data_IF_596343643578
#
_entry.id   IF_596343643578
#
_cell.length_a   1.000
_cell.length_b   1.000
_cell.length_c   1.000
_cell.angle_alpha   90.00
_cell.angle_beta   90.00
_cell.angle_gamma   90.00
#
_symmetry.space_group_name_H-M   'P 1'
#
loop_
_entity.id
_entity.type
_entity.pdbx_description
1 polymer ?
#
# COMPACT_ATOMS: atom_id res chain seq x y z
N UNK A 1 -23.30 -19.94 2.10
CA UNK A 1 -22.90 -18.47 3.29
C UNK A 1 -21.19 -18.52 3.05
N UNK A 2 -20.57 -19.62 2.55
CA UNK A 2 -18.87 -19.74 1.77
C UNK A 2 -19.06 -18.62 0.65
N UNK A 3 -20.12 -18.82 -0.18
CA UNK A 3 -19.67 -18.13 -1.37
C UNK A 3 -20.26 -16.41 -0.78
N UNK A 4 -20.50 -15.89 -0.06
CA UNK A 4 -20.60 -14.37 0.41
C UNK A 4 -19.21 -14.28 1.52
N UNK A 5 -18.39 -15.27 1.88
CA UNK A 5 -17.36 -14.53 2.38
C UNK A 5 -16.11 -14.52 1.46
N UNK A 6 -16.03 -15.36 0.45
CA UNK A 6 -15.40 -15.15 -0.55
C UNK A 6 -15.55 -14.06 -1.03
N UNK A 7 -16.82 -13.27 -1.27
CA UNK A 7 -16.96 -12.28 -2.02
C UNK A 7 -16.33 -10.96 -1.17
N UNK A 8 -16.80 -10.75 0.24
CA UNK A 8 -16.23 -9.96 1.11
C UNK A 8 -14.93 -9.71 1.38
N UNK A 9 -14.38 -11.21 1.48
CA UNK A 9 -12.63 -11.38 1.38
C UNK A 9 -11.88 -10.42 0.53
N UNK A 10 -12.93 -10.76 -1.25
CA UNK A 10 -12.08 -10.04 -2.65
C UNK A 10 -12.46 -8.46 -2.43
N UNK A 11 -13.72 -8.36 -2.07
CA UNK A 11 -13.92 -6.89 -1.54
C UNK A 11 -13.19 -6.28 -0.92
N UNK A 12 -12.65 -6.84 0.42
CA UNK A 12 -11.74 -6.32 1.62
C UNK A 12 -10.73 -5.96 1.61
N UNK A 13 -9.99 -7.16 0.26
CA UNK A 13 -8.77 -7.38 0.26
C UNK A 13 -8.43 -6.25 -0.95
N UNK A 14 -9.21 -6.38 -2.15
CA UNK A 14 -8.94 -5.13 -3.35
C UNK A 14 -9.55 -3.99 -3.33
N UNK A 15 -10.65 -3.21 -2.73
CA UNK A 15 -10.55 -2.22 -2.31
C UNK A 15 -9.42 -1.72 -1.10
N UNK A 16 -9.11 -2.34 -0.42
CA UNK A 16 -7.98 -1.85 0.88
C UNK A 16 -6.67 -1.69 0.25
N UNK A 17 -6.38 -1.98 -0.66
CA UNK A 17 -5.03 -2.04 -1.38
C UNK A 17 -5.21 -0.63 -2.64
N UNK A 18 -6.04 -0.41 -2.62
CA UNK A 18 -6.00 1.48 -3.64
C UNK A 18 -6.05 2.42 -3.19
N UNK A 19 -5.98 2.94 -1.83
CA UNK A 19 -5.35 4.34 -0.94
C UNK A 19 -3.83 3.56 -1.07
N UNK A 20 -3.27 2.37 -0.35
CA UNK A 20 -1.59 2.91 -0.48
C UNK A 20 -1.10 2.38 -2.15
N UNK A 21 -1.85 1.46 -3.14
CA UNK A 21 -1.36 1.90 -4.90
C UNK A 21 -1.37 3.35 -4.42
N UNK A 22 -2.28 3.47 -4.85
CA UNK A 22 -2.12 5.36 -5.05
C UNK A 22 -0.96 6.06 -4.46
N UNK A 23 -1.11 5.71 -3.00
CA UNK A 23 0.03 6.48 -2.06
C UNK A 23 1.16 6.55 -2.61
N UNK A 24 1.21 5.16 -3.16
CA UNK A 24 3.18 4.47 -3.34
C UNK A 24 3.14 5.70 -4.56
N UNK A 25 2.20 5.25 -5.54
CA UNK A 25 2.84 5.62 -6.76
C UNK A 25 2.88 7.23 -6.64
N UNK A 26 1.96 8.26 -6.14
CA UNK A 26 2.53 9.45 -5.89
C UNK A 26 3.60 9.98 -5.22
N UNK A 27 4.52 8.75 -4.40
CA UNK A 27 5.41 9.14 -3.41
C UNK A 27 6.78 8.76 -3.99
N UNK A 28 6.77 7.78 -5.27
CA UNK A 28 7.81 7.20 -5.72
C UNK A 28 8.15 8.27 -7.39
N UNK A 29 6.57 8.97 -7.61
CA UNK A 29 6.73 9.60 -8.47
C UNK A 29 6.95 11.20 -8.13
N UNK A 30 7.17 11.51 -6.79
CA UNK A 30 7.40 12.99 -6.37
C UNK A 30 9.09 12.40 -5.82
N UNK A 31 8.88 11.47 -5.33
CA UNK A 31 10.89 10.97 -5.64
C UNK A 31 11.49 11.31 -6.64
N UNK A 32 10.94 10.64 -7.38
CA UNK A 32 12.17 10.22 -9.03
C UNK A 32 11.99 12.01 -9.33
N UNK A 33 11.27 12.78 -9.41
CA UNK A 33 10.97 14.43 -9.72
C UNK A 33 12.51 14.84 -8.75
N UNK A 34 11.89 14.77 -7.80
CA UNK A 34 13.31 15.21 -6.89
C UNK A 34 14.39 14.73 -7.34
N UNK A 35 15.04 13.80 -7.00
CA UNK A 35 15.94 13.16 -7.95
C UNK A 35 16.78 13.52 -9.40
N UNK A 36 15.70 13.64 -10.09
CA UNK A 36 15.94 14.18 -11.04
C UNK A 36 16.63 15.93 -11.32
N UNK A 37 15.95 16.58 -10.56
CA UNK A 37 16.50 17.74 -9.91
C UNK A 37 17.39 17.82 -9.32
N UNK A 38 18.21 17.02 -8.05
CA UNK A 38 19.06 17.05 -7.39
C UNK A 38 19.93 15.32 -7.68
N UNK A 39 20.57 15.13 -8.27
CA UNK A 39 20.70 13.69 -8.18
C UNK A 39 21.36 13.42 -7.09
N UNK A 40 22.73 14.47 -6.38
CA UNK A 40 23.50 14.04 -5.41
C UNK A 40 22.88 14.00 -4.22
N UNK A 41 21.23 14.07 -3.78
CA UNK A 41 20.23 14.27 -2.82
C UNK A 41 19.82 12.71 -2.56
N UNK A 42 20.05 11.88 -3.58
CA UNK A 42 19.32 10.48 -4.21
C UNK A 42 19.21 9.82 -2.70
N UNK A 43 19.88 9.37 -2.10
CA UNK A 43 20.25 8.92 -1.18
C UNK A 43 19.51 8.79 0.17
N UNK A 44 19.13 10.04 0.39
CA UNK A 44 18.08 10.69 0.85
C UNK A 44 17.29 10.76 0.76
N UNK A 45 16.92 10.92 -0.33
CA UNK A 45 15.39 11.10 -0.74
C UNK A 45 14.79 9.63 -1.31
N UNK A 46 15.75 8.54 -1.60
CA UNK A 46 15.41 6.93 -1.76
C UNK A 46 14.74 6.67 -0.36
N UNK A 47 16.04 6.52 0.60
CA UNK A 47 15.38 6.55 2.22
C UNK A 47 14.28 7.14 2.54
N UNK A 48 13.95 8.13 2.83
CA UNK A 48 12.60 8.82 3.01
C UNK A 48 11.55 8.41 2.24
N UNK A 49 11.82 7.83 0.86
CA UNK A 49 10.59 7.89 0.15
C UNK A 49 10.33 6.38 0.61
N UNK A 50 11.25 5.42 1.14
CA UNK A 50 10.87 4.07 1.41
C UNK A 50 9.83 3.72 2.77
N UNK A 51 10.60 4.83 3.66
CA UNK A 51 10.01 5.15 5.14
C UNK A 51 8.48 4.99 4.79
N UNK A 52 8.46 6.06 3.83
CA UNK A 52 7.13 6.38 3.54
C UNK A 52 5.84 5.66 3.03
N UNK A 53 6.17 5.08 2.00
CA UNK A 53 6.41 3.82 1.04
C UNK A 53 5.70 2.82 2.25
N UNK A 54 6.95 2.51 3.16
CA UNK A 54 6.17 1.33 4.18
C UNK A 54 4.75 1.84 5.06
N UNK A 55 5.18 3.15 5.83
CA UNK A 55 3.84 3.38 6.31
C UNK A 55 2.43 3.42 5.63
N UNK A 56 2.54 3.92 4.27
CA UNK A 56 1.55 3.86 3.59
C UNK A 56 0.90 2.24 2.83
N UNK A 57 1.95 1.74 2.77
CA UNK A 57 1.87 0.00 3.26
C UNK A 57 0.67 -0.76 4.05
N UNK A 58 1.73 -0.20 4.93
CA UNK A 58 0.65 -0.68 6.17
C UNK A 58 -0.86 -0.39 6.20
N UNK A 59 -1.16 0.21 5.70
CA UNK A 59 -3.21 0.28 5.49
C UNK A 59 -3.79 -0.72 4.55
N UNK A 60 -2.67 -1.59 3.58
CA UNK A 60 -2.88 -2.31 2.58
C UNK A 60 -2.71 -3.88 3.27
N UNK A 61 -1.75 -3.56 4.42
CA UNK A 61 -1.54 -5.23 5.45
C UNK A 61 -2.75 -5.48 6.34
N UNK A 62 -3.19 -4.19 6.70
CA UNK A 62 -4.31 -4.71 7.85
C UNK A 62 -5.40 -4.54 7.11
N UNK A 63 -5.96 -4.15 5.49
CA UNK A 63 -7.36 -4.94 4.61
C UNK A 63 -7.07 -6.15 4.43
N UNK A 64 -5.24 -6.87 3.87
CA UNK A 64 -5.62 -8.39 3.90
C UNK A 64 -5.53 -8.85 5.05
N UNK A 65 -4.98 -8.18 6.22
CA UNK A 65 -5.36 -8.84 8.12
C UNK A 65 -6.79 -9.10 7.70
N UNK A 66 -7.96 -8.22 7.57
CA UNK A 66 -9.00 -8.43 7.35
C UNK A 66 -9.74 -9.11 6.87
N UNK A 67 -9.76 -9.49 5.24
CA UNK A 67 -9.70 -10.42 4.53
C UNK A 67 -9.34 -11.94 5.15
N UNK A 68 -8.54 -12.01 5.62
CA UNK A 68 -8.44 -13.44 6.37
C UNK A 68 -9.09 -13.61 7.55
N UNK A 69 -9.35 -12.35 8.30
CA UNK A 69 -10.28 -12.73 9.25
C UNK A 69 -11.56 -13.36 9.20
N UNK A 70 -12.17 -12.59 8.02
CA UNK A 70 -13.50 -12.89 7.20
C UNK A 70 -13.31 -14.38 6.55
N UNK A 71 -12.44 -14.78 6.44
CA UNK A 71 -12.24 -16.16 5.91
C UNK A 71 -12.12 -17.54 6.87
N UNK A 72 -11.29 -17.28 8.11
CA UNK A 72 -10.67 -18.01 8.52
C UNK A 72 -10.84 -18.14 10.50
N UNK A 73 -11.69 -16.81 10.47
CA UNK A 73 -12.21 -17.04 11.52
C UNK A 73 -13.62 -16.57 11.86
N UNK A 74 -14.40 -15.51 10.73
CA UNK A 74 -15.93 -15.55 11.01
C UNK A 74 -16.34 -16.35 9.94
#
# INVERSE_FOLDING_TARGET
MESAQLIAMAIAAGLGVLGPGIGIGLIGGKAMEAIGRNPEASGKIVSNMILAIVFAEALGILALVVSFIIRFVG
#
